data_IF_526591739244
#
_entry.id   IF_526591739244
#
_cell.length_a   1.000
_cell.length_b   1.000
_cell.length_c   1.000
_cell.angle_alpha   90.00
_cell.angle_beta   90.00
_cell.angle_gamma   90.00
#
_symmetry.space_group_name_H-M   'P 1'
#
loop_
_entity.id
_entity.type
_entity.pdbx_description
1 polymer ?
#
# COMPACT_ATOMS: atom_id res chain seq x y z
N UNK A 1 26.10 -36.10 -25.50
CA UNK A 1 26.17 -35.45 -24.32
C UNK A 1 25.82 -33.80 -23.90
N UNK A 2 25.04 -33.69 -23.48
CA UNK A 2 23.63 -32.64 -23.40
C UNK A 2 22.48 -32.80 -23.35
N UNK A 3 22.29 -33.94 -22.68
CA UNK A 3 20.81 -34.14 -22.19
C UNK A 3 20.20 -33.34 -20.31
N UNK A 4 19.88 -32.54 -20.41
CA UNK A 4 19.57 -32.43 -19.19
C UNK A 4 19.61 -30.53 -18.97
N UNK A 5 18.37 -30.25 -18.92
CA UNK A 5 17.59 -28.85 -19.00
C UNK A 5 16.43 -28.50 -19.45
N UNK A 6 15.55 -29.55 -18.83
CA UNK A 6 13.99 -28.59 -18.88
C UNK A 6 13.03 -30.37 -18.57
N UNK A 7 11.74 -29.55 -17.80
CA UNK A 7 10.58 -30.20 -17.78
C UNK A 7 11.08 -31.34 -16.19
N UNK A 8 10.31 -30.77 -15.45
CA UNK A 8 9.28 -31.27 -14.12
C UNK A 8 10.51 -30.23 -12.79
N UNK A 9 10.07 -29.10 -13.06
CA UNK A 9 9.58 -28.27 -11.78
C UNK A 9 7.97 -28.61 -10.71
N UNK A 10 7.88 -29.82 -10.66
CA UNK A 10 6.29 -29.87 -10.14
C UNK A 10 6.57 -29.51 -8.58
N UNK A 11 5.81 -27.88 -8.82
CA UNK A 11 5.05 -27.23 -7.54
C UNK A 11 3.89 -28.04 -7.21
N UNK A 12 4.44 -28.93 -5.82
CA UNK A 12 3.92 -29.66 -5.22
C UNK A 12 3.02 -28.33 -4.85
N UNK A 13 1.41 -28.26 -4.51
CA UNK A 13 0.39 -27.36 -3.83
C UNK A 13 0.74 -27.81 -2.42
N UNK A 14 1.86 -27.15 -1.75
CA UNK A 14 1.85 -27.04 -0.47
C UNK A 14 0.72 -26.53 -0.06
N UNK A 15 -0.07 -27.15 1.05
CA UNK A 15 -1.12 -26.62 2.17
C UNK A 15 -0.27 -25.78 3.36
N UNK A 16 0.44 -24.14 2.77
CA UNK A 16 1.56 -23.44 3.41
C UNK A 16 -0.21 -23.01 4.26
N UNK A 17 0.44 -22.58 6.32
CA UNK A 17 -0.28 -22.13 6.83
C UNK A 17 -0.85 -21.09 6.46
N UNK A 18 -1.54 -19.95 7.07
CA UNK A 18 -1.59 -18.48 6.61
C UNK A 18 -0.51 -17.97 7.58
N UNK A 19 0.30 -18.12 8.23
CA UNK A 19 1.44 -17.74 9.01
C UNK A 19 2.17 -17.55 7.34
N UNK A 20 2.80 -19.02 7.10
CA UNK A 20 3.48 -19.30 6.36
C UNK A 20 3.55 -17.65 4.99
N UNK A 21 1.84 -18.33 4.78
CA UNK A 21 1.87 -17.23 3.19
C UNK A 21 2.00 -15.64 3.55
N UNK A 22 1.71 -14.98 4.94
CA UNK A 22 2.29 -13.73 5.45
C UNK A 22 3.16 -13.43 5.66
N UNK A 23 3.98 -14.75 6.03
CA UNK A 23 5.80 -14.05 6.26
C UNK A 23 6.38 -14.43 4.56
N UNK A 24 5.91 -15.22 4.02
CA UNK A 24 6.57 -15.19 2.32
C UNK A 24 6.20 -13.73 1.83
N UNK A 25 5.03 -12.40 2.35
CA UNK A 25 4.42 -11.50 1.31
C UNK A 25 5.35 -10.49 2.64
N UNK A 26 5.55 -10.50 3.45
CA UNK A 26 6.35 -9.49 4.39
C UNK A 26 8.18 -9.73 3.86
N UNK A 27 8.44 -10.89 4.21
CA UNK A 27 9.62 -10.89 3.71
C UNK A 27 10.09 -10.29 1.99
N UNK A 28 10.99 -9.21 2.10
CA UNK A 28 11.73 -9.17 1.00
C UNK A 28 12.65 -10.18 0.38
N UNK A 29 11.95 -10.85 -1.06
CA UNK A 29 12.27 -11.45 -1.99
C UNK A 29 13.11 -10.84 -3.15
N UNK A 30 14.02 -10.76 -3.53
CA UNK A 30 15.01 -10.49 -4.50
C UNK A 30 14.28 -10.46 -6.13
N UNK A 31 12.86 -11.18 -5.97
CA UNK A 31 12.42 -11.25 -6.93
C UNK A 31 11.98 -9.78 -8.14
N UNK A 32 12.00 -9.86 -9.29
CA UNK A 32 11.87 -8.93 -10.49
C UNK A 32 10.25 -8.66 -9.96
N UNK A 33 9.78 -7.06 -10.05
CA UNK A 33 8.28 -6.46 -9.46
C UNK A 33 7.44 -7.44 -10.41
N UNK A 34 7.57 -7.84 -11.41
CA UNK A 34 6.74 -8.12 -12.57
C UNK A 34 7.02 -9.73 -13.29
N UNK A 35 7.72 -10.19 -11.78
CA UNK A 35 8.28 -12.54 -11.97
C UNK A 35 6.60 -12.57 -12.48
N UNK A 36 6.59 -13.75 -12.91
CA UNK A 36 5.43 -14.56 -13.21
C UNK A 36 4.78 -14.97 -12.30
N UNK A 37 5.44 -15.82 -11.42
CA UNK A 37 5.34 -16.28 -10.10
C UNK A 37 4.26 -15.39 -9.34
N UNK A 38 4.69 -13.99 -9.53
CA UNK A 38 4.15 -12.66 -8.43
C UNK A 38 3.00 -12.24 -9.07
N UNK A 39 3.39 -12.38 -10.09
CA UNK A 39 2.18 -11.47 -11.10
C UNK A 39 1.12 -12.52 -10.96
N UNK A 40 0.84 -13.80 -11.06
CA UNK A 40 -0.18 -15.01 -10.92
C UNK A 40 -0.80 -14.69 -9.85
N UNK A 41 0.19 -14.75 -8.85
CA UNK A 41 -0.35 -14.28 -6.99
C UNK A 41 -1.11 -13.10 -7.05
N UNK A 42 -0.86 -12.16 -7.57
CA UNK A 42 -1.98 -10.74 -7.65
C UNK A 42 -2.56 -11.59 -8.39
N UNK A 43 -2.82 -11.61 -9.11
CA UNK A 43 -4.39 -12.11 -9.88
C UNK A 43 -5.12 -13.09 -8.94
N UNK A 44 -4.40 -14.25 -8.37
CA UNK A 44 -5.09 -14.72 -7.54
C UNK A 44 -5.62 -14.06 -6.15
N UNK A 45 -4.79 -13.23 -5.98
CA UNK A 45 -5.10 -12.64 -4.64
C UNK A 45 -6.18 -11.86 -4.68
N UNK A 46 -6.17 -10.80 -5.94
CA UNK A 46 -7.70 -9.76 -6.21
C UNK A 46 -8.70 -10.39 -7.01
N UNK A 47 -8.48 -11.77 -7.68
CA UNK A 47 -9.44 -12.66 -8.26
C UNK A 47 -9.62 -11.78 -9.28
N UNK A 48 -8.81 -11.59 -10.12
CA UNK A 48 -9.33 -11.22 -12.02
C UNK A 48 -8.33 -12.50 -12.51
N UNK A 49 -9.26 -12.59 -13.53
CA UNK A 49 -8.09 -13.10 -14.81
C UNK A 49 -7.23 -12.83 -15.69
N UNK A 50 -6.44 -13.57 -15.54
CA UNK A 50 -5.07 -12.74 -16.08
C UNK A 50 -5.28 -12.95 -17.94
N UNK A 51 -6.43 -13.74 -18.37
CA UNK A 51 -6.67 -13.87 -19.56
C UNK A 51 -7.47 -12.36 -19.94
N UNK A 52 -8.33 -11.86 -19.34
CA UNK A 52 -8.59 -10.54 -19.44
C UNK A 52 -7.92 -9.23 -19.18
N UNK A 53 -7.53 -9.52 -17.79
CA UNK A 53 -6.43 -8.46 -17.26
C UNK A 53 -4.86 -8.45 -17.01
N UNK A 54 -4.05 -7.55 -17.60
CA UNK A 54 -2.98 -7.47 -17.07
C UNK A 54 -2.37 -6.69 -16.37
N UNK A 55 -1.70 -6.91 -15.67
CA UNK A 55 -1.00 -5.84 -14.54
C UNK A 55 0.19 -5.52 -14.96
N UNK A 56 -0.15 -4.17 -14.99
CA UNK A 56 0.70 -3.08 -15.83
C UNK A 56 1.77 -2.21 -14.69
N UNK A 57 0.74 -1.80 -13.26
CA UNK A 57 1.65 -1.41 -12.21
C UNK A 57 1.63 -1.94 -11.15
N UNK A 58 2.40 -2.24 -10.45
CA UNK A 58 2.93 -2.99 -9.07
C UNK A 58 3.75 -2.15 -8.05
N UNK A 59 2.97 -1.43 -7.10
CA UNK A 59 3.85 -0.82 -5.63
C UNK A 59 3.72 -1.72 -4.58
N UNK A 60 5.02 -3.11 -4.69
CA UNK A 60 5.08 -4.00 -3.27
C UNK A 60 4.95 -3.21 -2.45
N UNK A 61 5.58 -2.06 -1.88
CA UNK A 61 5.59 -1.37 -0.54
C UNK A 61 4.30 -0.63 -0.01
N UNK A 62 3.62 -0.39 -0.92
CA UNK A 62 1.92 0.02 -0.75
C UNK A 62 1.60 -1.52 -0.14
N UNK A 63 1.65 -2.17 -1.05
CA UNK A 63 1.05 -3.35 -1.04
C UNK A 63 1.35 -4.42 0.37
N UNK A 64 2.25 -4.66 0.81
CA UNK A 64 3.19 -4.64 1.82
C UNK A 64 2.53 -3.67 3.30
N UNK A 65 3.06 -2.74 3.37
CA UNK A 65 2.29 -1.59 4.66
C UNK A 65 0.97 -1.81 4.45
N UNK A 66 0.29 -2.53 3.52
CA UNK A 66 -1.41 -2.33 3.75
C UNK A 66 -1.75 -3.56 4.61
N UNK A 67 -0.85 -4.55 4.37
CA UNK A 67 -0.84 -6.09 5.08
C UNK A 67 -0.43 -5.57 6.50
N UNK A 68 0.29 -5.37 6.66
CA UNK A 68 0.74 -4.74 7.91
C UNK A 68 -0.11 -3.93 8.84
N UNK A 69 -0.54 -2.82 8.17
CA UNK A 69 -1.85 -2.07 8.96
C UNK A 69 -2.94 -2.90 9.03
N UNK A 70 -3.58 -3.76 8.26
CA UNK A 70 -4.56 -4.82 8.92
C UNK A 70 -4.10 -5.77 10.08
N UNK A 71 -2.74 -6.02 10.06
CA UNK A 71 -2.68 -7.27 11.09
C UNK A 71 -2.24 -6.21 12.59
N UNK A 72 -1.59 -5.48 12.21
CA UNK A 72 -1.17 -4.49 13.55
C UNK A 72 -2.33 -3.32 14.11
N UNK A 73 -2.81 -3.13 13.08
CA UNK A 73 -4.03 -1.88 13.90
C UNK A 73 -5.17 -3.19 14.49
N UNK A 74 -5.85 -4.21 14.52
CA UNK A 74 -6.55 -4.54 15.62
C UNK A 74 -5.11 -4.91 16.94
N UNK A 75 -4.39 -5.54 17.00
CA UNK A 75 -3.13 -5.37 18.27
C UNK A 75 -3.13 -4.18 18.61
N UNK A 76 -2.98 -3.28 18.20
CA UNK A 76 -2.53 -1.75 18.70
C UNK A 76 -3.76 -1.29 19.86
N UNK A 77 -5.24 -1.45 18.70
CA UNK A 77 -6.56 -1.26 19.41
C UNK A 77 -6.65 -2.14 20.24
N UNK A 78 -6.52 -3.38 20.59
CA UNK A 78 -6.77 -4.09 21.67
C UNK A 78 -5.51 -3.55 23.21
N UNK A 79 -4.31 -3.55 22.44
CA UNK A 79 -3.76 -2.85 23.48
C UNK A 79 -3.84 -1.46 24.04
N UNK A 80 -4.71 -0.74 23.10
CA UNK A 80 -5.02 0.34 23.81
C UNK A 80 -6.25 0.32 24.61
N UNK A 81 -7.10 -0.41 24.41
CA UNK A 81 -7.94 -0.99 25.15
C UNK A 81 -7.48 -1.76 26.50
N UNK A 82 -6.70 -2.09 26.53
CA UNK A 82 -6.27 -2.70 28.15
C UNK A 82 -5.57 -1.96 28.65
N UNK A 83 -4.64 -0.90 28.11
CA UNK A 83 -4.17 0.15 28.75
C UNK A 83 -5.38 1.17 28.95
N UNK A 84 -6.18 1.19 28.39
CA UNK A 84 -7.26 2.35 29.49
C UNK A 84 -8.16 1.32 30.42
N UNK A 85 -8.72 0.08 29.96
CA UNK A 85 -9.10 -0.55 31.43
C UNK A 85 -8.21 -0.35 32.31
N UNK A 86 -6.59 -0.24 32.55
CA UNK A 86 -6.36 -0.29 33.66
C UNK A 86 -6.04 0.25 34.27
N UNK A 87 -5.77 1.73 33.78
CA UNK A 87 -5.69 2.78 34.14
C UNK A 87 -7.15 3.10 34.86
N UNK A 88 -8.44 2.86 34.24
CA UNK A 88 -10.00 3.46 34.78
C UNK A 88 -10.31 2.66 36.16
N UNK A 89 -9.41 0.88 36.27
CA UNK A 89 -9.99 -0.04 37.34
C UNK A 89 -9.15 0.18 38.19
N UNK A 90 -7.97 0.19 38.16
CA UNK A 90 -6.48 -0.08 38.86
C UNK A 90 -6.15 0.91 39.13
N UNK A 91 -5.95 1.59 40.80
CA UNK A 91 -5.16 2.11 41.38
C UNK A 91 -3.74 2.14 41.65
N UNK A 92 -3.01 3.42 41.27
CA UNK A 92 -1.80 3.56 41.20
C UNK A 92 -0.92 2.52 41.18
N UNK A 93 -1.20 1.96 42.06
CA UNK A 93 0.17 0.77 42.51
C UNK A 93 -0.19 -0.69 42.36
N UNK A 94 -1.83 -1.01 41.67
CA UNK A 94 -1.82 -2.25 41.08
C UNK A 94 -2.09 -2.39 39.54
N UNK A 95 -1.70 -1.21 38.98
CA UNK A 95 -1.83 -0.96 37.38
C UNK A 95 -0.05 -2.00 36.79
N UNK A 96 -0.31 -2.65 35.68
CA UNK A 96 0.56 -2.65 34.88
C UNK A 96 2.10 -1.91 35.01
N UNK A 97 3.14 -2.45 35.32
CA UNK A 97 4.38 -2.23 35.82
C UNK A 97 4.82 -0.92 34.48
N UNK A 98 4.42 -1.31 33.05
CA UNK A 98 4.71 -0.26 32.01
C UNK A 98 3.39 0.88 32.01
N UNK A 99 2.25 0.50 32.38
CA UNK A 99 1.49 1.26 31.89
C UNK A 99 1.78 2.42 33.28
N UNK A 100 2.25 2.11 34.57
CA UNK A 100 2.45 2.90 36.12
C UNK A 100 3.82 3.81 35.33
N UNK A 101 4.79 3.20 34.76
CA UNK A 101 6.18 3.92 34.09
C UNK A 101 5.49 4.94 33.24
N UNK A 102 4.71 4.73 32.21
CA UNK A 102 4.15 6.05 31.19
C UNK A 102 3.15 7.10 31.78
N UNK A 103 2.39 6.67 32.94
CA UNK A 103 1.78 7.65 33.50
C UNK A 103 2.48 8.26 34.78
N UNK A 104 3.55 7.79 35.31
CA UNK A 104 4.67 8.79 35.83
C UNK A 104 5.50 9.57 35.22
N UNK A 105 5.78 8.56 33.70
CA UNK A 105 6.02 9.75 32.71
C UNK A 105 5.36 11.17 32.51
N UNK A 106 4.46 10.71 31.85
CA UNK A 106 3.55 11.65 32.19
C UNK A 106 3.10 13.11 33.02
N UNK A 107 3.00 12.50 33.92
CA UNK A 107 3.05 13.51 35.58
C UNK A 107 4.70 14.29 35.87
N UNK A 108 5.98 13.95 35.45
CA UNK A 108 7.06 14.32 35.46
C UNK A 108 6.88 15.26 34.12
N UNK A 109 6.71 15.09 33.26
CA UNK A 109 6.51 15.72 32.33
C UNK A 109 5.49 16.85 31.87
N UNK A 110 4.29 16.77 32.83
CA UNK A 110 3.19 17.72 33.02
C UNK A 110 2.91 18.33 31.74
N UNK A 111 2.83 19.44 31.68
CA UNK A 111 1.89 20.33 29.90
C UNK A 111 3.35 19.72 28.81
N UNK A 112 4.23 19.62 29.44
CA UNK A 112 5.25 19.62 28.12
C UNK A 112 4.76 18.09 27.39
N UNK A 113 3.94 17.07 27.95
CA UNK A 113 3.50 16.28 27.00
C UNK A 113 3.35 16.32 25.52
N UNK A 114 2.06 17.33 25.64
CA UNK A 114 1.57 17.93 24.65
C UNK A 114 2.10 17.77 23.54
N UNK A 115 3.50 18.54 23.58
CA UNK A 115 4.77 18.61 22.25
C UNK A 115 4.76 17.26 21.79
N UNK A 116 5.46 16.57 22.32
CA UNK A 116 5.60 15.24 21.72
C UNK A 116 3.97 14.34 21.19
N UNK A 117 2.94 14.23 21.72
CA UNK A 117 1.46 13.91 21.56
C UNK A 117 1.14 14.96 20.11
N UNK A 118 0.90 16.02 20.08
CA UNK A 118 0.87 16.74 18.60
C UNK A 118 2.15 15.93 17.73
N UNK A 119 3.26 16.14 17.53
CA UNK A 119 4.07 15.85 17.02
C UNK A 119 4.01 14.74 16.27
N UNK A 120 3.57 13.34 17.35
CA UNK A 120 3.21 12.07 17.01
C UNK A 120 1.86 11.71 16.34
N UNK A 121 0.62 12.44 16.85
CA UNK A 121 -0.64 12.52 16.09
C UNK A 121 -0.11 13.39 14.53
N UNK A 122 0.74 14.46 14.21
CA UNK A 122 0.44 14.56 13.41
C UNK A 122 1.25 13.89 12.16
N UNK A 123 2.47 12.91 12.38
CA UNK A 123 3.47 12.11 11.76
C UNK A 123 1.87 11.16 11.56
N UNK A 124 1.78 10.34 12.35
CA UNK A 124 0.45 9.45 12.36
C UNK A 124 -0.27 10.18 10.89
N UNK A 125 -1.56 11.15 11.43
CA UNK A 125 -2.18 11.69 10.17
C UNK A 125 -1.27 11.51 9.17
N UNK A 126 -0.12 11.94 8.90
CA UNK A 126 0.53 11.82 7.39
C UNK A 126 1.09 10.59 6.54
N UNK A 127 1.29 10.04 7.68
CA UNK A 127 1.32 8.58 7.04
C UNK A 127 -0.40 8.07 6.59
N UNK A 128 -0.72 7.98 7.34
CA UNK A 128 -2.49 7.75 7.07
C UNK A 128 -2.84 8.08 5.92
N UNK A 129 -2.66 9.77 5.43
CA UNK A 129 -2.94 9.99 4.31
C UNK A 129 -2.30 10.08 3.13
N UNK A 130 -0.85 9.83 3.81
CA UNK A 130 0.10 8.52 2.13
C UNK A 130 -0.34 7.43 2.13
N UNK A 131 -0.99 6.68 3.11
CA UNK A 131 -1.49 5.54 2.96
C UNK A 131 -3.27 4.82 2.25
N UNK A 132 -3.41 6.37 2.16
CA UNK A 132 -4.80 6.32 1.59
C UNK A 132 -4.75 6.58 0.21
N UNK A 133 -3.66 7.76 -0.48
CA UNK A 133 -3.64 8.25 -1.52
C UNK A 133 -2.79 7.13 -2.62
N UNK A 134 -2.06 6.25 -1.81
CA UNK A 134 -1.32 5.24 -2.08
C UNK A 134 -1.97 3.96 -3.54
N UNK A 135 -1.98 3.95 -4.59
CA UNK A 135 -2.48 2.55 -5.43
C UNK A 135 -1.54 1.95 -5.43
N UNK A 136 -1.87 0.33 -5.03
CA UNK A 136 -1.19 -1.11 -4.81
C UNK A 136 -0.85 -1.66 -6.15
N UNK A 137 -1.96 -1.43 -7.03
CA UNK A 137 -1.57 -2.71 -7.99
C UNK A 137 -2.65 -1.59 -9.42
N UNK A 138 -2.29 -0.79 -10.08
CA UNK A 138 -3.36 -1.28 -11.78
C UNK A 138 -3.00 -2.16 -12.85
N UNK A 139 -4.63 -2.92 -13.66
CA UNK A 139 -4.43 -3.98 -14.16
C UNK A 139 -5.15 -2.95 -15.42
N UNK A 140 -4.49 -3.24 -16.65
CA UNK A 140 -5.51 -2.99 -18.37
C UNK A 140 -6.11 -4.21 -18.46
N UNK A 141 -7.31 -4.19 -19.26
CA UNK A 141 -8.28 -5.05 -19.76
C UNK A 141 -7.75 -5.51 -21.41
N UNK A 142 -7.14 -6.43 -21.77
CA UNK A 142 -7.03 -7.18 -22.74
C UNK A 142 -7.65 -6.75 -23.63
N UNK A 143 -9.34 -7.14 -23.71
CA UNK A 143 -10.34 -6.81 -24.96
C UNK A 143 -11.01 -4.91 -25.16
N UNK A 144 -10.79 -4.35 -24.04
CA UNK A 144 -10.48 -2.57 -24.14
C UNK A 144 -9.85 -2.54 -23.31
N UNK A 145 -8.19 -1.73 -24.38
CA UNK A 145 -6.95 -1.27 -23.90
C UNK A 145 -7.20 0.22 -23.24
N UNK A 146 -8.22 0.57 -22.91
CA UNK A 146 -8.92 2.22 -22.39
C UNK A 146 -9.24 1.89 -21.09
N UNK A 147 -9.93 0.82 -20.28
CA UNK A 147 -10.08 0.59 -19.42
C UNK A 147 -9.47 -0.09 -18.49
N UNK A 148 -9.42 -0.07 -17.30
CA UNK A 148 -8.32 -0.11 -16.13
C UNK A 148 -8.93 -0.40 -14.66
N UNK A 149 -8.49 -1.31 -14.07
CA UNK A 149 -9.14 -1.38 -12.70
C UNK A 149 -7.60 -0.76 -11.54
N UNK A 150 -8.27 -0.32 -10.87
CA UNK A 150 -7.10 0.31 -9.85
C UNK A 150 -7.50 -0.16 -8.47
N UNK A 151 -6.47 -0.90 -7.56
CA UNK A 151 -6.89 -1.69 -6.55
C UNK A 151 -5.95 -0.72 -5.44
N UNK A 152 -6.75 -0.48 -4.11
CA UNK A 152 -6.43 0.66 -3.49
C UNK A 152 -7.06 0.37 -2.30
N UNK A 153 -6.02 1.13 -1.11
CA UNK A 153 -6.68 1.12 0.24
C UNK A 153 -8.08 2.16 0.47
N UNK A 154 -9.07 1.30 1.03
CA UNK A 154 -10.20 2.20 1.36
C UNK A 154 -10.64 2.18 3.61
N UNK A 155 -10.82 2.81 3.87
CA UNK A 155 -10.30 2.66 5.25
C UNK A 155 -9.37 2.68 5.65
N UNK A 156 -7.62 2.84 5.05
CA UNK A 156 -6.31 2.16 5.79
C UNK A 156 -5.93 0.53 5.34
N UNK A 157 -7.29 -0.04 5.75
CA UNK A 157 -7.37 -1.35 5.96
C UNK A 157 -7.69 -2.54 4.60
N UNK A 158 -9.30 -2.10 3.95
CA UNK A 158 -9.51 -2.88 3.12
C UNK A 158 -9.52 -2.31 1.95
N UNK A 159 -8.99 -3.85 1.36
CA UNK A 159 -8.78 -3.18 -0.44
C UNK A 159 -9.82 -3.25 -0.77
N UNK A 160 -9.90 -2.27 -2.14
CA UNK A 160 -11.26 -1.42 -3.20
C UNK A 160 -10.48 -1.31 -4.72
N UNK A 161 -11.54 -2.31 -4.87
CA UNK A 161 -11.35 -2.02 -6.91
C UNK A 161 -12.29 -1.16 -7.16
N UNK A 162 -11.08 -0.12 -8.12
CA UNK A 162 -11.73 1.27 -8.98
C UNK A 162 -11.89 0.82 -9.99
N UNK A 163 -12.77 0.76 -10.90
CA UNK A 163 -13.34 0.80 -12.63
C UNK A 163 -12.75 2.13 -13.12
N UNK A 164 -12.19 2.26 -13.60
CA UNK A 164 -11.74 3.31 -14.51
C UNK A 164 -11.61 3.72 -16.01
N UNK A 165 -11.94 4.45 -16.73
CA UNK A 165 -11.83 4.51 -18.28
C UNK A 165 -10.44 5.70 -18.48
N UNK A 166 -9.72 5.47 -19.95
CA UNK A 166 -8.54 6.28 -19.76
C UNK A 166 -8.95 8.06 -19.53
N UNK A 167 -9.88 8.21 -20.27
CA UNK A 167 -11.15 9.89 -20.47
C UNK A 167 -10.83 10.20 -19.10
N UNK A 168 -11.12 9.43 -17.71
CA UNK A 168 -10.96 9.68 -16.42
C UNK A 168 -9.83 9.96 -15.90
N UNK A 169 -8.05 9.80 -16.85
CA UNK A 169 -7.17 9.83 -15.92
C UNK A 169 -6.56 10.51 -16.93
N UNK A 170 -5.66 11.93 -15.55
CA UNK A 170 -5.02 12.16 -15.82
C UNK A 170 -3.61 12.71 -14.67
N UNK A 171 -2.88 12.84 -15.77
CA UNK A 171 -1.56 13.33 -14.61
C UNK A 171 -1.50 14.88 -14.14
N UNK A 172 -1.05 14.44 -12.83
CA UNK A 172 -1.45 16.47 -12.03
C UNK A 172 -0.10 16.79 -11.68
N UNK A 173 0.55 17.57 -12.27
CA UNK A 173 1.56 17.91 -12.22
C UNK A 173 1.57 19.44 -11.29
N UNK A 174 2.30 19.72 -10.18
CA UNK A 174 2.73 20.49 -9.90
C UNK A 174 3.88 21.51 -10.39
N UNK A 175 3.28 23.19 -10.58
CA UNK A 175 3.96 23.84 -11.54
C UNK A 175 5.33 23.71 -10.86
N UNK A 176 6.53 24.10 -11.84
CA UNK A 176 7.45 23.50 -11.54
C UNK A 176 8.78 24.29 -10.95
N UNK A 177 8.09 25.79 -10.95
CA UNK A 177 8.63 26.70 -9.85
C UNK A 177 8.28 26.14 -8.50
N UNK A 178 8.50 25.31 -7.78
CA UNK A 178 8.55 24.82 -6.79
C UNK A 178 9.99 24.46 -6.21
N UNK A 179 10.76 24.22 -4.82
CA UNK A 179 11.68 23.28 -4.41
C UNK A 179 11.44 22.24 -3.88
N UNK A 180 12.06 21.38 -4.77
CA UNK A 180 11.75 19.93 -4.98
C UNK A 180 11.49 19.36 -3.54
N UNK A 181 11.69 19.94 -2.58
CA UNK A 181 11.11 19.30 -1.06
C UNK A 181 9.99 19.91 -1.03
N UNK A 182 9.23 20.74 -1.79
CA UNK A 182 8.02 21.36 -1.47
C UNK A 182 7.20 20.97 -2.59
N UNK A 183 7.92 20.22 -3.59
CA UNK A 183 7.05 19.09 -4.78
C UNK A 183 6.87 17.63 -4.22
N UNK A 184 8.01 17.32 -3.26
CA UNK A 184 7.37 15.68 -2.97
C UNK A 184 6.65 15.63 -1.84
N UNK A 185 6.75 16.69 -0.80
CA UNK A 185 5.52 17.05 0.39
C UNK A 185 4.13 17.04 -0.52
N UNK A 186 3.84 17.89 -1.78
CA UNK A 186 2.55 18.10 -1.98
C UNK A 186 2.02 16.98 -2.58
N UNK A 187 2.85 15.90 -3.51
CA UNK A 187 2.67 14.81 -3.99
C UNK A 187 2.02 13.71 -3.07
N UNK A 188 2.46 14.29 -1.48
CA UNK A 188 2.21 13.11 -0.61
C UNK A 188 0.96 13.41 -0.23
N UNK A 189 0.83 14.77 -0.22
CA UNK A 189 -0.43 14.98 0.24
C UNK A 189 -1.58 15.10 -0.54
N UNK A 190 -1.28 15.33 -1.73
CA UNK A 190 -2.35 15.27 -3.01
C UNK A 190 -2.28 14.02 -3.43
N UNK A 191 -1.24 13.91 -3.83
CA UNK A 191 -0.89 12.49 -5.05
C UNK A 191 -0.42 13.64 -6.42
N UNK A 192 -0.49 12.99 -7.48
CA UNK A 192 0.15 13.39 -8.39
C UNK A 192 -0.33 12.68 -9.64
N UNK A 193 -1.34 12.09 -9.47
CA UNK A 193 -2.42 12.08 -10.55
C UNK A 193 -3.99 11.69 -9.93
N UNK A 194 -4.67 11.97 -11.20
CA UNK A 194 -6.29 12.35 -10.95
C UNK A 194 -6.96 10.99 -11.27
N UNK A 195 -7.50 10.20 -11.01
CA UNK A 195 -8.51 9.11 -11.83
C UNK A 195 -9.83 9.11 -11.41
N UNK A 196 -10.97 9.66 -11.94
CA UNK A 196 -12.16 10.35 -11.78
C UNK A 196 -12.01 11.80 -11.38
N UNK A 197 -12.73 11.56 -10.30
CA UNK A 197 -12.88 12.68 -9.24
C UNK A 197 -11.64 12.74 -8.18
N UNK A 198 -11.00 11.74 -8.12
CA UNK A 198 -10.34 11.53 -6.80
C UNK A 198 -9.17 11.27 -6.81
N UNK A 199 -7.78 12.19 -6.46
CA UNK A 199 -6.47 11.87 -6.60
C UNK A 199 -5.77 11.22 -5.95
N UNK A 200 -4.45 10.31 -6.10
CA UNK A 200 -4.19 9.31 -6.39
C UNK A 200 -2.53 9.51 -5.69
N UNK A 201 -1.83 8.43 -5.57
CA UNK A 201 -0.24 8.55 -5.88
C UNK A 201 0.10 7.14 -6.24
N UNK A 202 0.67 7.24 -7.74
CA UNK A 202 1.83 6.52 -8.37
C UNK A 202 3.33 6.63 -8.58
N UNK A 203 4.00 6.03 -8.49
CA UNK A 203 5.37 6.18 -8.38
C UNK A 203 5.31 5.21 -9.88
N UNK A 204 6.43 6.41 -10.59
CA UNK A 204 6.89 6.07 -12.12
C UNK A 204 7.38 4.56 -12.31
N UNK A 205 8.36 4.63 -11.34
CA UNK A 205 9.15 3.23 -11.48
C UNK A 205 8.76 1.51 -11.06
N UNK A 206 7.33 2.00 -10.61
CA UNK A 206 6.45 0.68 -10.38
C UNK A 206 5.54 0.02 -11.54
N UNK A 207 5.66 0.96 -12.64
CA UNK A 207 5.25 0.13 -13.66
C UNK A 207 5.79 -0.50 -14.87
N UNK A 208 5.05 -1.31 -15.11
CA UNK A 208 5.80 -2.69 -16.13
C UNK A 208 6.75 -2.01 -17.55
N UNK A 209 6.15 -0.63 -17.99
CA UNK A 209 6.40 -0.16 -18.92
C UNK A 209 6.70 1.51 -18.98
N UNK A 210 6.79 2.10 -19.41
CA UNK A 210 6.46 3.95 -19.23
C UNK A 210 5.49 3.86 -20.43
N UNK A 211 5.31 3.02 -21.30
CA UNK A 211 4.44 3.22 -22.74
C UNK A 211 3.09 2.77 -21.60
N UNK A 212 2.85 2.08 -20.53
CA UNK A 212 1.20 1.82 -19.99
C UNK A 212 1.27 3.44 -19.29
N UNK A 213 2.16 3.85 -18.63
CA UNK A 213 1.93 4.98 -17.70
C UNK A 213 1.04 6.00 -18.66
N UNK A 214 2.28 6.59 -19.67
CA UNK A 214 1.85 7.65 -20.64
C UNK A 214 0.62 7.13 -20.88
N UNK A 215 0.12 5.97 -21.80
CA UNK A 215 -1.21 5.92 -22.09
C UNK A 215 -2.10 5.99 -21.05
N UNK A 216 -2.28 5.18 -20.05
CA UNK A 216 -3.33 5.62 -19.23
C UNK A 216 -3.51 6.98 -18.74
N UNK A 217 -2.38 7.81 -18.45
CA UNK A 217 -2.76 9.54 -18.27
C UNK A 217 -2.84 10.23 -19.29
N UNK A 218 -3.30 9.91 -20.24
CA UNK A 218 -3.52 10.86 -21.50
C UNK A 218 -2.53 11.83 -22.10
N UNK A 219 -1.34 10.90 -21.89
CA UNK A 219 -0.04 11.66 -22.42
C UNK A 219 -0.16 11.11 -24.01
N UNK A 220 0.06 9.94 -24.40
CA UNK A 220 0.16 9.02 -25.47
C UNK A 220 -1.32 8.51 -25.97
N UNK A 221 -1.43 8.23 -27.40
CA UNK A 221 -2.83 7.95 -28.09
C UNK A 221 -2.27 6.56 -28.57
N UNK A 222 -1.09 5.82 -28.37
CA UNK A 222 -0.20 4.89 -28.66
C UNK A 222 -0.42 3.83 -27.83
N UNK A 223 -1.22 2.99 -28.05
CA UNK A 223 -1.51 1.80 -26.85
C UNK A 223 -0.41 0.86 -26.48
N UNK A 224 -0.03 0.66 -25.59
CA UNK A 224 0.81 -0.56 -25.39
C UNK A 224 0.68 -1.72 -26.02
N UNK A 225 1.67 -2.98 -26.19
CA UNK A 225 1.79 -4.09 -26.77
C UNK A 225 1.85 -5.00 -25.68
N UNK A 226 0.27 -5.55 -25.46
CA UNK A 226 -0.32 -6.09 -24.34
C UNK A 226 -0.07 -7.80 -24.77
#
# INVERSE_FOLDING_TARGET
MLSRLNVYKNITRRNSSIFQRVKSFLVPNETENFDVEEVKRCHNWDKLDEKEWTLIYRDIGASRTNVMTGLFLPCFIAGSAIFLYDIQKNEANNRFDFVQRIVNDAEELGNLIFVPTIALSLVIALLVRVQQLRVMRIYQNRKNVEDFIAIRSKYIVRQQKFLFNRDSSSAFYFAEEQSDGRRVALNFLFGNIQIGNQRQMIMDDMFRANNYRSFMLNETSVPPRL
#
